data_IF_855775343162
#
_entry.id   IF_855775343162
#
_cell.length_a   1.000
_cell.length_b   1.000
_cell.length_c   1.000
_cell.angle_alpha   90.00
_cell.angle_beta   90.00
_cell.angle_gamma   90.00
#
_symmetry.space_group_name_H-M   'P 1'
#
loop_
_entity.id
_entity.type
_entity.pdbx_description
1 polymer ?
#
# COMPACT_ATOMS: atom_id res chain seq x y z
N UNK A 1 -25.18 -14.18 12.44
CA UNK A 1 -24.64 -13.04 13.78
C UNK A 1 -23.26 -13.89 13.51
N UNK A 2 -22.24 -13.89 12.27
CA UNK A 2 -20.96 -13.92 11.83
C UNK A 2 -19.92 -13.87 13.17
N UNK A 3 -19.57 -14.87 14.48
CA UNK A 3 -18.17 -14.47 15.54
C UNK A 3 -17.14 -14.45 14.79
N UNK A 4 -16.42 -12.86 15.15
CA UNK A 4 -15.15 -12.69 14.87
C UNK A 4 -14.35 -13.67 15.13
N UNK A 5 -13.62 -14.20 14.37
CA UNK A 5 -12.39 -15.43 14.75
C UNK A 5 -11.80 -14.73 15.93
N UNK A 6 -11.37 -15.53 16.81
CA UNK A 6 -10.06 -15.50 18.08
C UNK A 6 -9.04 -14.81 17.18
N UNK A 7 -8.72 -15.41 15.85
CA UNK A 7 -7.72 -14.78 15.54
C UNK A 7 -7.69 -13.73 14.75
N UNK A 8 -8.77 -12.85 14.24
CA UNK A 8 -8.86 -11.47 14.19
C UNK A 8 -8.76 -10.56 15.30
N UNK A 9 -9.82 -11.15 16.39
CA UNK A 9 -9.53 -10.29 17.39
C UNK A 9 -7.85 -10.22 18.12
N UNK A 10 -7.18 -11.13 17.84
CA UNK A 10 -5.93 -11.14 18.33
C UNK A 10 -4.85 -10.70 17.40
N UNK A 11 -5.04 -10.26 15.94
CA UNK A 11 -4.40 -9.73 14.86
C UNK A 11 -4.66 -8.43 14.92
N UNK A 12 -5.58 -7.89 15.12
CA UNK A 12 -5.80 -6.54 14.41
C UNK A 12 -5.32 -5.36 15.83
N UNK A 13 -5.44 -5.99 16.79
CA UNK A 13 -4.75 -4.88 17.80
C UNK A 13 -3.00 -5.10 17.53
N UNK A 14 -2.40 -5.81 17.39
CA UNK A 14 -1.07 -6.10 17.20
C UNK A 14 -0.76 -5.84 15.87
N UNK A 15 -1.56 -5.41 14.90
CA UNK A 15 -1.49 -4.74 13.48
C UNK A 15 -1.21 -3.18 13.49
N UNK A 16 -2.49 -2.65 14.76
CA UNK A 16 -2.28 -1.27 14.91
C UNK A 16 -1.44 -0.74 15.86
N UNK A 17 -0.27 -1.65 16.36
CA UNK A 17 0.73 -1.62 17.39
C UNK A 17 2.17 -1.48 16.35
N UNK A 18 1.87 -2.46 15.70
CA UNK A 18 3.24 -3.39 15.15
C UNK A 18 3.39 -2.61 13.68
N UNK A 19 2.27 -2.43 12.69
CA UNK A 19 2.56 -2.27 11.31
C UNK A 19 3.51 -1.42 10.67
N UNK A 20 4.23 -1.84 9.81
CA UNK A 20 5.20 -0.70 9.03
C UNK A 20 4.63 0.68 8.74
N UNK A 21 5.28 1.89 8.64
CA UNK A 21 4.80 2.99 8.12
C UNK A 21 5.10 2.91 6.85
N UNK A 22 4.09 2.84 5.69
CA UNK A 22 4.45 2.29 4.27
C UNK A 22 3.76 3.54 3.67
N UNK A 23 4.38 4.46 2.28
CA UNK A 23 3.76 5.46 2.31
C UNK A 23 2.21 4.99 1.59
N UNK A 24 2.00 3.89 0.59
CA UNK A 24 0.44 3.61 0.58
C UNK A 24 -0.39 3.22 1.35
N UNK A 25 0.01 2.94 2.10
CA UNK A 25 -0.82 2.24 3.66
C UNK A 25 -1.67 3.74 4.68
N UNK A 26 -1.04 4.93 3.62
CA UNK A 26 -1.33 6.15 4.53
C UNK A 26 -2.47 7.28 3.96
N UNK A 27 -2.52 6.70 2.74
CA UNK A 27 -3.41 6.84 1.51
C UNK A 27 -4.83 6.15 1.42
N UNK A 28 -6.20 6.76 0.59
CA UNK A 28 -7.01 6.04 0.28
C UNK A 28 -7.48 6.26 -1.04
N UNK A 29 -6.14 6.79 -2.11
CA UNK A 29 -6.50 6.77 -3.42
C UNK A 29 -6.30 5.48 -4.01
N UNK A 30 -7.01 5.20 -4.50
CA UNK A 30 -6.97 4.10 -6.26
C UNK A 30 -5.94 3.87 -6.82
N UNK A 31 -5.48 4.75 -7.30
CA UNK A 31 -4.40 4.98 -8.44
C UNK A 31 -2.99 4.67 -7.83
N UNK A 32 -2.65 5.43 -6.78
CA UNK A 32 -1.67 5.35 -5.93
C UNK A 32 -1.62 3.86 -4.78
N UNK A 33 -3.07 3.19 -4.43
CA UNK A 33 -2.91 1.72 -3.88
C UNK A 33 -2.16 0.63 -4.96
N UNK A 34 -3.11 1.19 -6.46
CA UNK A 34 -2.58 -0.10 -7.29
C UNK A 34 -1.51 0.15 -7.78
N UNK A 35 -0.88 1.12 -7.93
CA UNK A 35 0.78 1.25 -8.40
C UNK A 35 1.77 0.83 -6.70
N UNK A 36 1.15 0.40 -6.17
CA UNK A 36 2.22 0.58 -5.12
C UNK A 36 2.07 -1.61 -5.11
N UNK A 37 0.48 -1.39 -5.22
CA UNK A 37 0.68 -3.27 -5.83
C UNK A 37 1.45 -3.55 -7.08
N UNK A 38 1.55 -3.07 -8.23
CA UNK A 38 1.80 -3.38 -9.34
C UNK A 38 3.50 -3.61 -9.07
N UNK A 39 4.10 -2.75 -8.38
CA UNK A 39 5.51 -2.43 -7.75
C UNK A 39 6.03 -3.06 -7.24
N UNK A 40 5.37 -3.64 -6.30
CA UNK A 40 5.42 -4.96 -5.54
C UNK A 40 5.78 -5.91 -5.61
N UNK A 41 5.09 -6.39 -6.53
CA UNK A 41 4.96 -7.68 -7.50
C UNK A 41 6.41 -7.99 -7.85
N UNK A 42 7.24 -9.14 -7.50
CA UNK A 42 8.40 -9.38 -7.49
C UNK A 42 9.67 -8.65 -7.50
N UNK A 43 9.41 -7.58 -6.53
CA UNK A 43 10.56 -6.89 -5.88
C UNK A 43 9.73 -6.60 -4.05
N UNK A 44 11.38 -6.21 -3.95
CA UNK A 44 11.37 -6.15 -2.48
C UNK A 44 10.91 -4.68 -1.96
N UNK A 45 10.28 -4.46 -1.07
CA UNK A 45 9.09 -3.03 -0.27
C UNK A 45 10.74 -2.02 -0.20
N UNK A 46 11.92 -2.44 0.40
CA UNK A 46 12.78 -1.15 0.41
C UNK A 46 13.56 -0.88 -1.07
N UNK A 47 13.46 -1.70 -2.08
CA UNK A 47 13.55 -1.23 -3.32
C UNK A 47 12.25 -0.28 -4.05
N UNK A 48 10.88 -0.86 -3.96
CA UNK A 48 9.65 -0.39 -4.57
C UNK A 48 9.03 0.81 -3.53
N UNK A 49 9.88 1.54 -2.82
CA UNK A 49 9.61 2.84 -1.91
C UNK A 49 10.00 3.63 -2.86
N UNK A 50 11.21 3.37 -3.36
CA UNK A 50 12.34 5.00 -4.18
C UNK A 50 11.53 4.74 -5.91
N UNK A 51 11.02 2.99 -6.31
CA UNK A 51 10.02 3.82 -7.71
C UNK A 51 8.79 4.51 -7.75
N UNK A 52 8.34 4.33 -6.26
CA UNK A 52 7.15 4.37 -5.92
C UNK A 52 6.60 5.76 -5.87
N UNK A 53 7.75 6.46 -5.26
CA UNK A 53 7.90 8.05 -5.29
C UNK A 53 8.51 8.60 -6.20
N UNK A 54 9.37 8.09 -6.75
CA UNK A 54 9.84 8.56 -8.56
C UNK A 54 8.81 8.64 -9.77
N UNK A 55 7.56 7.56 -9.35
CA UNK A 55 7.12 7.58 -10.74
C UNK A 55 5.83 8.21 -10.35
N UNK A 56 5.31 8.35 -8.79
CA UNK A 56 3.83 9.73 -8.61
C UNK A 56 4.78 11.18 -8.88
N UNK A 57 5.98 10.89 -8.94
CA UNK A 57 6.38 12.61 -9.73
C UNK A 57 6.55 12.87 -11.03
N UNK A 58 6.42 11.85 -11.41
CA UNK A 58 6.32 11.63 -13.15
C UNK A 58 5.02 11.99 -13.68
N UNK A 59 4.28 11.17 -13.31
CA UNK A 59 3.41 10.43 -13.11
C UNK A 59 1.82 10.71 -11.80
N UNK A 60 1.33 11.57 -11.46
CA UNK A 60 0.75 12.14 -10.67
C UNK A 60 -0.78 11.68 -10.25
N UNK A 61 -1.33 11.56 -11.66
CA UNK A 61 -2.46 10.78 -11.44
C UNK A 61 -2.34 10.07 -12.88
N UNK A 62 -3.22 8.84 -12.82
CA UNK A 62 -3.82 8.08 -13.77
C UNK A 62 -3.98 8.34 -15.50
N UNK A 63 -4.71 10.00 -15.07
CA UNK A 63 -4.33 10.28 -16.66
C UNK A 63 -3.40 11.04 -17.13
N UNK A 64 -2.55 11.08 -16.39
CA UNK A 64 -0.79 11.76 -16.67
C UNK A 64 -0.10 10.61 -17.17
N UNK A 65 -0.38 9.26 -16.29
CA UNK A 65 0.08 8.02 -16.78
C UNK A 65 -0.74 7.93 -18.37
N UNK A 66 -1.63 7.89 -19.05
CA UNK A 66 -2.25 7.42 -19.91
C UNK A 66 -2.16 8.09 -20.93
N UNK A 67 -1.94 9.59 -21.04
CA UNK A 67 -1.51 10.60 -21.67
C UNK A 67 -0.11 10.09 -22.87
#
# INVERSE_FOLDING_TARGET
>A
MSSVSWFAKALAPWYREHHRPLPWRATRDPYRIWLSEVMLQQTRVDQGIGYYHRFLEAFPTVHDLAA
#
